data_IF_739139863505
#
_entry.id   IF_739139863505
#
_cell.length_a   1.000
_cell.length_b   1.000
_cell.length_c   1.000
_cell.angle_alpha   90.00
_cell.angle_beta   90.00
_cell.angle_gamma   90.00
#
_symmetry.space_group_name_H-M   'P 1'
#
loop_
_entity.id
_entity.type
_entity.pdbx_description
1 polymer ?
#
# COMPACT_ATOMS: atom_id res chain seq x y z
N UNK A 1 -25.61 -19.77 25.65
CA UNK A 1 -25.50 -19.68 27.24
C UNK A 1 -26.95 -20.43 27.98
N UNK A 2 -27.68 -20.43 27.55
CA UNK A 2 -28.56 -21.15 28.14
C UNK A 2 -28.61 -22.35 28.07
N UNK A 3 -28.57 -22.91 26.88
CA UNK A 3 -28.10 -24.57 27.26
C UNK A 3 -26.45 -24.81 27.97
N UNK A 4 -25.67 -23.95 27.95
CA UNK A 4 -24.53 -24.05 28.56
C UNK A 4 -24.80 -24.57 30.24
N UNK A 5 -25.63 -23.74 30.80
CA UNK A 5 -26.54 -24.41 32.35
C UNK A 5 -25.12 -24.12 33.26
N UNK A 6 -24.31 -22.77 33.14
CA UNK A 6 -23.19 -23.04 33.81
C UNK A 6 -23.26 -22.47 35.61
N UNK A 7 -24.72 -22.85 36.45
CA UNK A 7 -25.08 -22.42 37.37
C UNK A 7 -25.56 -23.95 37.81
N UNK A 8 -25.86 -24.89 36.95
CA UNK A 8 -25.38 -26.39 37.40
C UNK A 8 -23.87 -27.40 37.46
N UNK A 9 -23.34 -26.17 36.98
CA UNK A 9 -21.98 -27.08 37.31
C UNK A 9 -21.50 -27.22 38.17
N UNK A 10 -20.81 -28.24 38.79
CA UNK A 10 -20.75 -28.56 40.27
C UNK A 10 -19.45 -27.82 40.50
N UNK A 11 -18.06 -27.52 39.86
CA UNK A 11 -17.14 -26.99 40.45
C UNK A 11 -17.53 -25.19 40.50
N UNK A 12 -18.78 -24.95 39.51
CA UNK A 12 -19.11 -23.50 39.37
C UNK A 12 -19.75 -22.97 40.76
N UNK A 13 -20.46 -24.03 40.99
CA UNK A 13 -20.97 -23.83 42.23
C UNK A 13 -20.61 -23.96 43.50
N UNK A 14 -19.32 -24.49 43.72
CA UNK A 14 -18.27 -24.79 44.82
C UNK A 14 -17.44 -23.44 44.91
N UNK A 15 -17.70 -23.24 43.90
CA UNK A 15 -16.56 -21.70 43.80
C UNK A 15 -18.17 -20.35 44.24
N UNK A 16 -18.98 -20.48 44.52
CA UNK A 16 -20.27 -19.77 44.64
C UNK A 16 -20.69 -18.45 43.62
N UNK A 17 -20.12 -19.02 42.49
CA UNK A 17 -20.41 -18.42 41.30
C UNK A 17 -21.65 -18.52 40.27
N UNK A 18 -22.12 -16.94 40.28
CA UNK A 18 -23.44 -16.85 39.40
C UNK A 18 -22.91 -16.35 38.00
N UNK A 19 -23.82 -17.37 37.25
CA UNK A 19 -23.38 -16.62 35.61
C UNK A 19 -25.19 -16.15 35.10
N UNK A 20 -25.28 -15.07 34.88
CA UNK A 20 -26.82 -14.61 34.51
C UNK A 20 -26.25 -14.96 32.87
N UNK A 21 -27.82 -15.99 32.29
CA UNK A 21 -28.12 -16.39 31.37
C UNK A 21 -28.59 -15.41 29.93
N UNK A 22 -28.41 -14.44 30.07
CA UNK A 22 -28.75 -12.81 29.11
C UNK A 22 -27.28 -11.75 29.33
N UNK A 23 -27.41 -11.86 28.17
CA UNK A 23 -26.28 -10.82 27.91
C UNK A 23 -26.13 -9.12 28.58
N UNK A 24 -25.30 -8.79 29.18
CA UNK A 24 -25.28 -7.48 29.94
C UNK A 24 -25.76 -6.26 28.75
N UNK A 25 -27.34 -5.27 28.87
CA UNK A 25 -27.26 -4.30 28.05
C UNK A 25 -26.23 -3.35 28.54
N UNK A 26 -25.82 -2.45 27.58
CA UNK A 26 -24.96 -1.18 27.54
C UNK A 26 -25.31 -0.44 26.29
N UNK A 27 -25.57 0.57 26.81
CA UNK A 27 -25.79 1.72 26.03
C UNK A 27 -24.57 1.99 24.69
N UNK A 28 -24.54 1.58 23.96
CA UNK A 28 -23.27 2.55 22.95
C UNK A 28 -23.65 3.68 21.87
N UNK A 29 -22.50 4.18 21.56
CA UNK A 29 -22.29 5.65 20.85
C UNK A 29 -21.82 5.48 19.95
N UNK A 30 -22.50 5.58 18.20
CA UNK A 30 -21.92 5.70 17.23
C UNK A 30 -21.23 7.78 17.38
N UNK A 31 -20.19 7.39 17.05
CA UNK A 31 -19.12 9.22 16.94
C UNK A 31 -19.27 9.09 15.60
N UNK A 32 -19.59 10.72 15.24
CA UNK A 32 -19.60 11.09 14.17
C UNK A 32 -18.11 11.27 13.40
N UNK A 33 -17.28 10.69 11.93
CA UNK A 33 -16.48 10.40 11.42
C UNK A 33 -15.99 11.95 10.77
N UNK A 34 -14.82 12.24 11.28
CA UNK A 34 -14.08 13.17 10.80
C UNK A 34 -13.84 13.20 9.35
N UNK A 35 -14.07 14.62 8.74
CA UNK A 35 -14.06 14.89 7.27
C UNK A 35 -12.43 15.30 6.92
N UNK A 36 -12.20 14.50 5.93
CA UNK A 36 -11.00 14.00 5.09
C UNK A 36 -10.86 14.82 4.17
N UNK A 37 -9.26 15.98 4.25
CA UNK A 37 -8.99 16.70 3.66
C UNK A 37 -7.60 16.58 2.89
N UNK A 38 -8.10 16.53 1.28
CA UNK A 38 -7.14 16.30 0.28
C UNK A 38 -6.86 17.42 -0.36
N UNK A 39 -5.57 17.61 -1.30
CA UNK A 39 -4.93 18.26 -1.95
C UNK A 39 -5.64 18.99 -3.54
N UNK A 40 -4.42 19.11 -4.02
CA UNK A 40 -4.59 19.74 -5.84
C UNK A 40 -5.14 21.21 -5.42
N UNK A 41 -6.11 21.44 -6.50
CA UNK A 41 -6.48 22.85 -6.40
C UNK A 41 -7.47 22.77 -6.07
N UNK A 42 -8.67 21.72 -6.56
CA UNK A 42 -9.89 21.38 -5.86
C UNK A 42 -10.10 21.42 -4.00
N UNK A 43 -8.82 21.00 -3.58
CA UNK A 43 -8.51 20.60 -2.26
C UNK A 43 -9.86 19.99 -1.68
N UNK A 44 -10.06 19.08 -2.16
CA UNK A 44 -11.60 18.36 -2.01
C UNK A 44 -11.52 17.52 -0.64
N UNK A 45 -12.70 17.62 0.13
CA UNK A 45 -13.29 17.38 1.29
C UNK A 45 -14.04 15.80 0.89
N UNK A 46 -13.37 14.88 1.56
CA UNK A 46 -14.58 13.34 1.65
C UNK A 46 -15.18 13.20 3.42
N UNK A 47 -16.16 12.98 3.40
CA UNK A 47 -16.88 12.26 4.11
C UNK A 47 -17.24 10.57 4.42
N UNK A 48 -16.84 10.07 5.37
CA UNK A 48 -16.31 8.59 5.37
C UNK A 48 -17.92 8.35 5.64
N UNK A 49 -18.50 6.91 4.91
CA UNK A 49 -20.21 6.45 4.92
C UNK A 49 -20.11 5.35 5.92
N UNK A 50 -20.44 5.05 6.70
CA UNK A 50 -20.14 3.44 7.32
C UNK A 50 -18.20 3.47 7.45
N UNK A 51 -17.70 4.10 8.00
CA UNK A 51 -15.69 3.84 7.90
C UNK A 51 -15.21 3.66 6.52
N UNK A 52 -16.20 4.47 5.38
CA UNK A 52 -15.52 3.92 4.03
C UNK A 52 -15.66 5.38 3.42
N UNK A 53 -14.39 5.58 2.40
CA UNK A 53 -14.36 6.51 1.58
C UNK A 53 -13.15 6.27 0.37
N UNK A 54 -14.04 6.98 -0.63
CA UNK A 54 -12.94 6.92 -1.86
C UNK A 54 -11.57 8.11 -2.30
N UNK A 55 -11.47 8.15 -3.26
CA UNK A 55 -10.22 9.20 -4.15
C UNK A 55 -10.61 9.30 -5.13
N UNK A 56 -11.73 9.30 -5.63
CA UNK A 56 -11.87 9.35 -6.86
C UNK A 56 -12.52 11.13 -7.29
N UNK A 57 -11.84 11.62 -7.72
CA UNK A 57 -11.78 12.98 -7.99
C UNK A 57 -11.06 13.99 -7.16
N UNK A 58 -10.29 13.01 -6.55
CA UNK A 58 -9.03 13.68 -5.15
C UNK A 58 -7.79 13.27 -5.61
N UNK A 59 -6.92 14.47 -5.78
CA UNK A 59 -5.27 14.75 -5.23
C UNK A 59 -4.94 14.39 -3.92
N UNK A 60 -3.79 14.00 -3.93
CA UNK A 60 -2.90 13.77 -2.89
C UNK A 60 -2.74 15.12 -2.03
N UNK A 61 -3.05 15.54 -0.44
CA UNK A 61 -2.52 16.70 0.48
C UNK A 61 -1.40 16.83 -0.20
N UNK A 62 -0.24 16.33 -0.43
CA UNK A 62 0.75 16.73 -0.96
C UNK A 62 1.53 15.29 -1.29
N UNK A 63 1.09 15.38 -2.28
CA UNK A 63 1.98 14.39 -3.85
C UNK A 63 3.27 14.52 -4.17
N UNK A 64 3.90 13.57 -4.48
CA UNK A 64 5.35 13.66 -4.74
C UNK A 64 5.36 13.58 -6.30
N UNK A 65 6.34 14.34 -6.62
CA UNK A 65 6.71 14.44 -8.32
C UNK A 65 7.82 13.44 -8.21
N UNK A 66 7.77 12.03 -9.11
CA UNK A 66 8.56 11.01 -9.47
C UNK A 66 9.46 11.11 -10.81
N UNK A 67 10.74 11.74 -10.72
CA UNK A 67 11.35 11.81 -11.97
C UNK A 67 12.24 10.72 -12.28
N UNK A 68 12.77 9.93 -11.21
CA UNK A 68 13.76 9.14 -11.68
C UNK A 68 13.52 7.75 -10.78
N UNK A 69 12.97 6.35 -11.65
CA UNK A 69 12.38 5.53 -11.25
C UNK A 69 13.31 4.25 -12.04
N UNK A 70 12.92 3.29 -11.11
CA UNK A 70 13.71 1.93 -12.29
C UNK A 70 12.31 0.62 -11.54
N UNK A 71 12.30 -0.05 -12.83
CA UNK A 71 12.13 -1.45 -12.46
C UNK A 71 12.78 -2.48 -12.49
N UNK A 72 12.75 -3.45 -11.37
CA UNK A 72 13.55 -4.53 -11.31
C UNK A 72 12.70 -5.50 -11.57
N UNK A 73 12.57 -6.70 -12.38
CA UNK A 73 11.48 -7.38 -12.62
C UNK A 73 12.07 -8.95 -11.92
N UNK A 74 12.08 -9.68 -11.00
CA UNK A 74 11.95 -10.86 -10.83
C UNK A 74 11.27 -11.69 -11.22
N UNK A 75 9.81 -11.64 -11.76
CA UNK A 75 9.62 -12.52 -12.36
C UNK A 75 10.27 -13.41 -13.91
N UNK A 76 9.80 -14.65 -14.64
CA UNK A 76 10.01 -14.95 -16.01
C UNK A 76 9.72 -14.08 -16.61
N UNK A 77 10.47 -13.85 -17.73
CA UNK A 77 9.90 -13.13 -18.73
C UNK A 77 9.27 -13.74 -19.69
N UNK A 78 8.95 -14.90 -19.66
CA UNK A 78 8.20 -15.39 -20.30
C UNK A 78 6.62 -15.25 -19.86
N UNK A 79 6.73 -15.44 -18.02
CA UNK A 79 5.08 -15.08 -17.80
C UNK A 79 4.86 -13.52 -17.66
N UNK A 80 5.59 -12.40 -17.28
CA UNK A 80 5.43 -11.23 -17.08
C UNK A 80 6.21 -10.74 -18.33
N UNK A 81 5.31 -10.85 -19.16
CA UNK A 81 6.46 -9.75 -20.80
C UNK A 81 6.83 -8.26 -20.74
N UNK A 82 7.65 -8.12 -21.56
CA UNK A 82 7.72 -6.81 -21.74
C UNK A 82 6.31 -5.52 -21.77
N UNK A 83 5.39 -6.83 -22.71
CA UNK A 83 4.38 -5.90 -23.20
C UNK A 83 3.44 -5.80 -21.50
N UNK A 84 3.75 -6.66 -20.90
CA UNK A 84 2.80 -6.54 -19.34
C UNK A 84 3.68 -5.21 -18.65
N UNK A 85 4.83 -5.59 -18.70
CA UNK A 85 5.71 -4.34 -17.80
C UNK A 85 4.98 -2.58 -18.18
N UNK A 86 5.05 -2.51 -19.91
CA UNK A 86 4.70 -0.96 -20.86
C UNK A 86 3.57 -0.73 -20.05
N UNK A 87 2.23 -1.70 -20.54
CA UNK A 87 1.13 -1.67 -20.12
C UNK A 87 0.66 -1.37 -18.18
N UNK A 88 1.62 -2.16 -17.53
CA UNK A 88 1.26 -1.46 -16.39
C UNK A 88 2.22 -0.17 -15.85
N UNK A 89 2.86 0.29 -16.57
CA UNK A 89 3.70 1.13 -16.55
C UNK A 89 2.87 2.50 -17.05
N UNK A 90 2.08 2.51 -18.10
CA UNK A 90 1.06 3.27 -18.63
C UNK A 90 -0.11 3.52 -17.78
N UNK A 91 -0.85 2.21 -17.17
CA UNK A 91 -1.93 2.80 -16.60
C UNK A 91 -1.74 3.04 -14.91
N UNK A 92 -0.18 2.70 -13.94
CA UNK A 92 0.70 3.52 -13.08
C UNK A 92 0.79 4.97 -12.98
N UNK A 93 1.00 5.53 -14.50
CA UNK A 93 1.78 7.07 -14.51
C UNK A 93 0.20 7.20 -15.02
N UNK A 94 -1.09 7.31 -15.98
CA UNK A 94 -2.32 7.39 -15.36
C UNK A 94 -3.00 7.64 -14.32
N UNK A 95 -3.33 6.58 -13.36
CA UNK A 95 -3.58 6.40 -12.25
C UNK A 95 -2.72 7.37 -11.17
N UNK A 96 -1.66 7.66 -11.33
CA UNK A 96 -0.35 8.61 -10.50
C UNK A 96 -0.80 10.02 -10.66
N UNK A 97 -1.02 10.38 -11.93
CA UNK A 97 -1.40 11.37 -11.93
C UNK A 97 -2.38 12.20 -11.93
N UNK A 98 -3.53 11.35 -11.85
CA UNK A 98 -5.32 11.81 -11.34
C UNK A 98 -5.17 11.66 -10.01
N UNK A 99 -4.11 10.95 -9.09
CA UNK A 99 -3.85 10.91 -7.41
C UNK A 99 -3.15 12.13 -7.22
N UNK A 100 -2.97 13.03 -8.42
CA UNK A 100 -1.52 14.25 -7.74
C UNK A 100 -0.15 13.72 -7.75
N UNK A 101 0.44 12.14 -7.72
CA UNK A 101 1.73 12.04 -7.20
C UNK A 101 2.14 11.96 -9.27
N UNK A 102 2.83 12.95 -9.65
CA UNK A 102 2.96 12.79 -11.21
C UNK A 102 4.25 11.59 -11.42
N UNK A 103 4.26 10.74 -11.84
CA UNK A 103 5.30 9.50 -12.63
C UNK A 103 5.35 10.29 -13.83
N UNK A 104 6.91 11.02 -13.92
CA UNK A 104 7.47 11.52 -15.60
C UNK A 104 8.20 10.33 -16.03
N UNK A 105 7.82 10.31 -17.01
CA UNK A 105 8.82 9.58 -18.05
C UNK A 105 8.29 8.11 -17.95
N UNK A 106 9.11 7.67 -18.58
CA UNK A 106 9.26 6.18 -18.84
C UNK A 106 10.64 6.08 -17.15
N UNK A 107 10.51 4.60 -17.31
CA UNK A 107 11.60 4.30 -15.80
C UNK A 107 13.35 4.18 -16.75
N UNK A 108 13.84 4.79 -15.56
CA UNK A 108 15.53 5.22 -16.07
C UNK A 108 16.04 3.69 -16.39
N UNK A 109 15.32 2.75 -15.51
CA UNK A 109 16.16 1.60 -16.10
C UNK A 109 15.24 0.30 -15.35
N UNK A 110 15.10 -0.71 -16.37
CA UNK A 110 13.93 -1.93 -16.55
C UNK A 110 14.59 -2.86 -17.20
N UNK A 111 14.94 -4.02 -16.10
CA UNK A 111 15.68 -5.38 -16.24
C UNK A 111 14.68 -6.56 -15.72
N UNK A 112 15.20 -7.81 -16.49
CA UNK A 112 14.65 -8.66 -16.12
C UNK A 112 16.51 -9.49 -14.89
N UNK A 113 15.62 -10.00 -13.37
CA UNK A 113 16.83 -11.18 -12.91
C UNK A 113 16.22 -12.17 -12.42
N UNK A 114 16.84 -12.97 -11.54
CA UNK A 114 16.33 -14.20 -10.90
C UNK A 114 17.29 -13.97 -9.58
N UNK A 115 16.88 -15.31 -8.68
CA UNK A 115 17.56 -15.04 -7.26
C UNK A 115 17.55 -13.88 -6.24
N UNK A 116 17.92 -14.23 -5.29
CA UNK A 116 17.76 -13.52 -4.30
C UNK A 116 19.57 -12.57 -4.36
N UNK A 117 20.27 -13.43 -4.77
CA UNK A 117 21.81 -13.25 -4.68
C UNK A 117 22.17 -11.92 -5.91
N UNK A 118 21.03 -12.08 -6.75
CA UNK A 118 21.07 -10.68 -7.84
C UNK A 118 20.58 -9.30 -7.32
N UNK A 119 19.42 -9.10 -6.30
CA UNK A 119 19.33 -7.76 -5.48
C UNK A 119 20.02 -6.95 -5.22
N UNK A 120 21.10 -7.20 -4.36
CA UNK A 120 22.11 -6.48 -3.66
C UNK A 120 23.13 -6.04 -4.70
N UNK A 121 23.65 -6.43 -6.05
CA UNK A 121 24.12 -5.85 -6.97
C UNK A 121 23.44 -5.14 -8.00
N UNK A 122 22.51 -5.71 -7.93
CA UNK A 122 21.49 -4.62 -9.11
C UNK A 122 21.17 -3.43 -8.47
N UNK A 123 21.10 -3.40 -6.83
CA UNK A 123 20.56 -2.63 -6.62
C UNK A 123 21.45 -1.57 -6.15
N UNK A 124 23.14 -1.99 -5.77
CA UNK A 124 24.29 -1.14 -5.81
C UNK A 124 24.73 -0.16 -7.11
N UNK A 125 24.00 -0.73 -8.10
CA UNK A 125 24.26 -0.87 -9.64
C UNK A 125 23.57 0.64 -9.43
N UNK A 126 22.15 0.28 -9.45
CA UNK A 126 20.91 1.37 -9.38
C UNK A 126 21.38 2.55 -8.52
N UNK A 127 22.07 2.27 -7.65
CA UNK A 127 22.12 3.65 -6.71
C UNK A 127 23.48 4.24 -7.06
N UNK A 128 24.13 3.86 -7.53
CA UNK A 128 25.98 4.42 -8.13
C UNK A 128 25.43 5.21 -9.84
N UNK A 129 24.31 4.67 -10.59
CA UNK A 129 24.52 5.12 -11.79
C UNK A 129 23.29 6.14 -12.02
N UNK A 130 22.17 6.23 -10.94
CA UNK A 130 20.99 6.84 -11.33
C UNK A 130 20.89 8.42 -10.21
N UNK A 131 21.69 8.93 -10.55
CA UNK A 131 21.33 10.45 -9.24
C UNK A 131 20.05 10.86 -8.93
N UNK A 132 19.47 10.93 -8.45
CA UNK A 132 18.24 11.10 -7.94
C UNK A 132 17.61 9.90 -7.98
N UNK A 133 17.71 9.03 -7.93
CA UNK A 133 16.62 7.28 -7.61
C UNK A 133 15.32 7.47 -6.61
N UNK A 134 14.37 7.66 -7.06
CA UNK A 134 13.58 8.06 -5.92
C UNK A 134 12.63 6.35 -5.42
N UNK A 135 12.51 5.38 -6.70
CA UNK A 135 11.56 4.10 -6.02
C UNK A 135 12.78 3.39 -7.32
N UNK A 136 12.51 1.99 -6.95
CA UNK A 136 12.80 0.89 -7.32
C UNK A 136 11.35 -0.03 -7.00
N UNK A 137 10.51 0.25 -8.36
CA UNK A 137 9.25 -0.88 -8.40
C UNK A 137 9.99 -2.24 -8.76
N UNK A 138 9.53 -3.41 -7.70
CA UNK A 138 9.91 -4.57 -7.91
C UNK A 138 9.01 -5.61 -8.52
N UNK A 139 9.07 -6.07 -9.29
CA UNK A 139 7.63 -7.18 -9.67
C UNK A 139 8.44 -8.69 -9.12
N UNK A 140 7.49 -9.30 -9.05
CA UNK A 140 7.57 -10.69 -7.68
C UNK A 140 6.48 -11.35 -8.39
N UNK A 141 7.44 -12.68 -8.54
CA UNK A 141 6.46 -13.43 -9.52
C UNK A 141 5.08 -14.20 -8.19
N UNK A 142 5.17 -14.42 -6.99
CA UNK A 142 4.49 -14.68 -6.03
C UNK A 142 5.49 -15.01 -4.53
N UNK A 143 5.08 -15.81 -3.71
CA UNK A 143 5.69 -15.78 -2.61
C UNK A 143 6.79 -16.30 -2.95
N UNK A 144 7.70 -15.58 -2.63
CA UNK A 144 9.96 -15.76 -3.03
C UNK A 144 10.64 -15.66 -1.60
N UNK A 145 11.60 -15.74 -1.48
CA UNK A 145 12.93 -15.17 -0.23
C UNK A 145 12.97 -14.05 -1.34
N UNK A 146 13.39 -13.70 -2.29
CA UNK A 146 13.69 -12.59 -2.85
C UNK A 146 12.89 -11.19 -2.37
N UNK A 147 11.60 -11.34 -2.03
CA UNK A 147 10.74 -10.47 -1.37
C UNK A 147 11.74 -9.42 -0.15
N UNK A 148 12.25 -10.50 0.94
CA UNK A 148 12.55 -10.31 2.14
C UNK A 148 14.00 -9.93 1.99
N UNK A 149 14.53 -10.09 0.81
CA UNK A 149 15.98 -10.09 0.30
C UNK A 149 16.09 -8.06 0.11
N UNK A 150 14.82 -7.96 -0.91
CA UNK A 150 14.41 -6.65 -1.13
C UNK A 150 14.49 -5.87 -0.05
N UNK A 151 13.60 -6.35 1.07
CA UNK A 151 13.65 -5.07 2.15
C UNK A 151 14.93 -5.42 2.60
N UNK A 152 15.39 -6.17 2.86
CA UNK A 152 16.73 -6.18 3.73
C UNK A 152 17.93 -5.48 3.00
N UNK A 153 18.11 -5.49 1.85
CA UNK A 153 19.26 -4.39 1.10
C UNK A 153 18.14 -3.08 0.91
N UNK A 154 16.75 -2.61 0.42
CA UNK A 154 16.63 -1.51 0.21
C UNK A 154 16.54 -0.93 1.49
N UNK A 155 15.80 -1.28 2.85
CA UNK A 155 14.75 -0.68 3.66
C UNK A 155 16.85 -0.55 4.67
N UNK A 156 17.59 -1.65 4.92
CA UNK A 156 18.44 -1.45 5.61
C UNK A 156 19.91 -1.66 5.45
N UNK A 157 19.90 -1.41 4.04
CA UNK A 157 21.65 -1.98 3.75
C UNK A 157 22.24 -0.85 3.26
N UNK A 158 20.84 -0.57 1.50
CA UNK A 158 21.48 0.98 0.80
C UNK A 158 20.26 2.20 1.11
N UNK A 159 19.20 1.81 2.18
CA UNK A 159 18.19 3.07 2.11
C UNK A 159 17.65 3.17 0.88
N UNK A 160 17.21 2.94 0.18
CA UNK A 160 16.37 2.97 -0.99
C UNK A 160 15.12 2.43 -0.88
N UNK A 161 14.63 3.74 -1.34
CA UNK A 161 12.67 3.21 -1.48
C UNK A 161 12.15 1.81 -2.13
N UNK A 162 11.55 1.17 -1.78
CA UNK A 162 11.09 0.03 -2.65
C UNK A 162 9.42 -0.10 -2.26
N UNK A 163 9.03 -0.83 -4.14
CA UNK A 163 7.60 -1.19 -3.86
C UNK A 163 7.29 -2.60 -5.11
N UNK A 164 7.33 -3.61 -4.16
CA UNK A 164 7.27 -4.90 -4.46
C UNK A 164 5.91 -4.69 -4.99
N UNK A 165 5.40 -5.49 -6.22
CA UNK A 165 4.27 -5.90 -6.99
C UNK A 165 3.97 -7.35 -7.18
N UNK A 166 3.14 -8.14 -6.90
CA UNK A 166 2.77 -9.18 -7.85
C UNK A 166 2.83 -9.40 -8.97
N UNK A 167 3.18 -10.34 -9.42
CA UNK A 167 3.40 -10.17 -11.06
C UNK A 167 1.76 -10.26 -11.85
N UNK A 168 1.11 -10.91 -11.17
CA UNK A 168 -0.36 -11.15 -11.46
C UNK A 168 -0.77 -9.92 -11.67
N UNK A 169 -1.09 -8.65 -10.37
CA UNK A 169 -1.44 -7.57 -10.18
C UNK A 169 -0.45 -6.35 -11.63
N UNK A 170 0.45 -7.20 -12.19
CA UNK A 170 0.99 -6.69 -13.57
C UNK A 170 0.36 -7.00 -14.77
N UNK A 171 0.07 -8.12 -14.67
CA UNK A 171 -0.30 -8.83 -16.02
C UNK A 171 -1.73 -8.46 -16.25
N UNK A 172 -2.71 -8.13 -14.92
CA UNK A 172 -4.16 -7.52 -14.79
C UNK A 172 -4.27 -6.67 -13.50
N UNK A 173 -3.90 -5.45 -14.21
CA UNK A 173 -4.15 -4.42 -13.31
C UNK A 173 -5.58 -3.92 -12.95
N UNK A 174 -6.42 -3.38 -12.13
CA UNK A 174 -7.03 -2.93 -11.93
C UNK A 174 -7.06 -1.52 -11.34
N UNK A 175 -7.90 -0.18 -11.20
CA UNK A 175 -7.52 1.40 -11.13
C UNK A 175 -7.67 1.09 -9.60
N UNK A 176 -8.50 0.21 -8.81
CA UNK A 176 -8.39 -0.11 -7.17
C UNK A 176 -7.11 -0.52 -6.92
N UNK A 177 -6.52 -1.68 -7.81
CA UNK A 177 -5.23 -2.10 -7.00
C UNK A 177 -4.43 -0.80 -7.12
N UNK A 178 -3.92 -0.11 -8.64
CA UNK A 178 -2.68 1.10 -8.56
C UNK A 178 -3.46 2.46 -8.23
N UNK A 179 -4.94 2.69 -7.55
CA UNK A 179 -4.73 3.98 -6.47
C UNK A 179 -3.74 3.14 -5.13
N UNK A 180 -4.72 2.21 -4.71
CA UNK A 180 -4.20 1.74 -3.54
C UNK A 180 -1.92 1.24 -3.25
N UNK A 181 -1.80 0.87 -4.43
CA UNK A 181 -0.27 1.03 -5.25
C UNK A 181 -0.39 2.58 -4.58
N UNK A 182 -0.23 3.74 -4.90
CA UNK A 182 0.20 4.74 -5.18
C UNK A 182 -0.27 5.68 -4.06
N UNK A 183 -1.20 5.16 -3.19
CA UNK A 183 -1.05 5.92 -1.69
C UNK A 183 0.24 5.22 -0.76
N UNK A 184 1.01 3.54 -1.04
CA UNK A 184 2.35 3.42 -1.05
C UNK A 184 2.96 4.26 -1.19
N UNK A 185 3.09 4.32 -2.64
CA UNK A 185 4.35 4.98 -2.97
C UNK A 185 4.57 6.48 -2.51
N UNK A 186 3.35 7.14 -2.49
CA UNK A 186 3.30 8.41 -2.25
C UNK A 186 3.98 8.86 -0.62
N UNK A 187 3.35 8.03 0.25
CA UNK A 187 4.31 7.83 1.71
C UNK A 187 5.22 7.75 1.83
N UNK A 188 6.44 5.93 0.49
CA UNK A 188 7.53 5.75 1.23
C UNK A 188 8.21 7.14 0.30
N UNK A 189 7.62 8.29 -0.49
CA UNK A 189 8.58 9.11 -0.67
C UNK A 189 8.49 10.32 -0.26
N UNK A 190 7.91 10.38 1.16
CA UNK A 190 7.40 11.58 1.72
C UNK A 190 6.75 12.73 1.73
N UNK A 191 5.46 11.65 0.41
CA UNK A 191 4.17 12.96 0.54
C UNK A 191 2.99 13.04 1.40
N UNK A 192 2.38 12.80 1.61
CA UNK A 192 1.06 13.28 2.59
C UNK A 192 -0.33 13.03 1.78
N UNK A 193 -1.03 12.29 2.06
CA UNK A 193 -1.94 11.52 1.09
C UNK A 193 -2.85 12.13 1.43
N UNK A 194 -3.65 12.48 2.72
CA UNK A 194 -4.55 13.30 3.03
C UNK A 194 -4.66 13.87 4.61
N UNK A 195 -5.18 14.70 5.35
CA UNK A 195 -5.14 15.23 6.54
C UNK A 195 -6.27 15.21 6.72
N UNK A 196 -6.80 14.87 8.64
CA UNK A 196 -8.06 15.25 9.21
C UNK A 196 -8.12 17.06 8.96
N UNK A 197 -9.07 16.99 8.35
CA UNK A 197 -9.86 18.53 7.88
C UNK A 197 -9.88 19.46 9.10
N UNK A 198 -8.46 20.42 9.31
CA UNK A 198 -8.59 21.31 10.46
C UNK A 198 -9.09 21.62 10.61
N UNK A 199 -9.56 21.76 12.19
CA UNK A 199 -10.76 22.76 12.94
C UNK A 199 -9.75 23.84 13.09
N UNK A 200 -10.37 25.43 12.08
CA UNK A 200 -10.11 27.18 12.60
C UNK A 200 -9.73 26.64 14.26
N UNK A 201 -8.59 27.42 14.85
CA UNK A 201 -9.45 27.75 15.82
C UNK A 201 -9.82 29.61 15.75
#
# INVERSE_FOLDING_TARGET
MRSASFNTDPYVREFGIMVKDEMTDVTGRVLQPPSILYGGRNKAIATPVQGVWDMRNKQFHTGIEIKVWAIACFAPQRQCTEVHLKTFTEQLRKISRDAGMPIQGQPCFCKYAQGADSVEPMFRHLKNTYTGLQLVVVILPGKTPVYAEVKRVGDTVLGMATQCVQMKNVQRTTPQTLSNLCLKINVKLGGVNNILLPQGR
#
